data_IF_638901967603
#
_entry.id   IF_638901967603
#
_cell.length_a   1.000
_cell.length_b   1.000
_cell.length_c   1.000
_cell.angle_alpha   90.00
_cell.angle_beta   90.00
_cell.angle_gamma   90.00
#
_symmetry.space_group_name_H-M   'P 1'
#
loop_
_entity.id
_entity.type
_entity.pdbx_description
1 polymer ?
#
# COMPACT_ATOMS: atom_id res chain seq x y z
N UNK A 1 9.16 -32.73 -4.36
CA UNK A 1 9.10 -31.44 -5.10
C UNK A 1 10.54 -30.56 -3.64
N UNK A 2 11.33 -30.16 -4.66
CA UNK A 2 12.10 -29.68 -3.86
C UNK A 2 11.49 -28.38 -3.64
N UNK A 3 12.22 -27.68 -1.47
CA UNK A 3 11.21 -27.29 -1.32
C UNK A 3 11.61 -25.42 -1.60
N UNK A 4 10.56 -24.73 -2.16
CA UNK A 4 10.87 -23.43 -2.84
C UNK A 4 11.07 -22.53 -1.75
N UNK A 5 12.24 -22.58 -1.50
CA UNK A 5 12.67 -21.20 -0.44
C UNK A 5 11.42 -19.80 -0.29
N UNK A 6 11.36 -19.76 0.71
CA UNK A 6 10.57 -18.32 1.20
C UNK A 6 11.42 -17.67 1.97
N UNK A 7 11.44 -16.13 1.00
CA UNK A 7 12.55 -15.41 0.92
C UNK A 7 11.91 -14.47 1.72
N UNK A 8 12.43 -13.29 2.88
CA UNK A 8 11.80 -12.16 3.40
C UNK A 8 11.78 -11.01 2.12
N UNK A 9 11.17 -10.52 2.53
CA UNK A 9 10.89 -8.56 1.70
C UNK A 9 10.99 -7.87 2.86
N UNK A 10 10.12 -7.78 3.21
CA UNK A 10 10.02 -7.10 4.55
C UNK A 10 9.28 -8.24 6.04
N UNK A 11 10.11 -8.59 6.94
CA UNK A 11 9.48 -9.95 7.77
C UNK A 11 10.63 -9.54 9.13
N UNK A 12 9.54 -10.62 9.66
CA UNK A 12 10.58 -10.78 11.42
C UNK A 12 9.71 -11.89 12.04
N UNK A 13 10.55 -12.18 12.77
CA UNK A 13 9.66 -13.41 13.72
C UNK A 13 8.53 -12.13 15.18
N UNK A 14 7.66 -12.82 15.20
CA UNK A 14 6.68 -12.64 16.51
C UNK A 14 5.78 -13.38 16.89
N UNK A 15 6.52 -13.32 18.29
CA UNK A 15 5.69 -14.17 19.55
C UNK A 15 4.44 -13.49 19.98
N UNK A 16 3.40 -14.31 19.37
CA UNK A 16 2.06 -13.63 20.00
C UNK A 16 1.99 -14.16 21.25
N UNK A 17 1.47 -13.45 22.64
CA UNK A 17 1.19 -13.56 23.85
C UNK A 17 0.06 -14.39 23.66
N UNK A 18 -0.35 -15.33 24.15
CA UNK A 18 -2.13 -15.98 23.54
C UNK A 18 -2.55 -16.89 22.54
N UNK A 19 -1.47 -16.57 21.15
CA UNK A 19 -1.75 -17.37 20.25
C UNK A 19 -1.06 -18.21 19.91
N UNK A 20 -0.82 -19.51 19.81
CA UNK A 20 0.28 -20.39 18.80
C UNK A 20 0.80 -20.16 17.50
N UNK A 21 1.86 -19.60 17.50
CA UNK A 21 2.54 -19.48 15.87
C UNK A 21 2.03 -20.66 14.81
N UNK A 22 1.81 -19.96 13.65
CA UNK A 22 1.32 -20.77 12.64
C UNK A 22 2.08 -21.63 11.58
N UNK A 23 1.96 -22.09 10.44
CA UNK A 23 3.08 -23.09 10.23
C UNK A 23 4.01 -22.68 9.74
N UNK A 24 4.57 -21.37 9.37
CA UNK A 24 5.60 -20.90 9.00
C UNK A 24 6.52 -20.25 10.28
N UNK A 25 7.14 -20.70 10.88
CA UNK A 25 8.14 -19.99 12.09
C UNK A 25 9.79 -19.84 11.35
N UNK A 26 10.40 -19.69 12.38
CA UNK A 26 11.49 -19.86 11.93
C UNK A 26 12.40 -20.60 13.04
N UNK A 27 13.67 -20.32 12.90
CA UNK A 27 14.45 -21.73 13.59
C UNK A 27 14.11 -21.80 15.47
N UNK A 28 13.42 -20.70 16.04
CA UNK A 28 12.95 -20.75 17.25
C UNK A 28 11.91 -21.25 17.88
N UNK A 29 11.11 -21.65 16.57
CA UNK A 29 9.64 -21.37 16.85
C UNK A 29 8.66 -20.61 16.69
N UNK A 30 9.05 -19.42 16.78
CA UNK A 30 8.38 -17.87 16.41
C UNK A 30 7.49 -18.14 15.48
N UNK A 31 6.55 -17.16 15.51
CA UNK A 31 5.36 -17.56 13.71
C UNK A 31 5.97 -16.29 12.95
N UNK A 32 6.22 -16.66 11.86
CA UNK A 32 6.50 -15.09 11.20
C UNK A 32 5.72 -14.24 10.21
N UNK A 33 6.15 -13.12 10.83
CA UNK A 33 5.03 -11.79 10.42
C UNK A 33 5.88 -10.85 9.16
N UNK A 34 4.77 -10.53 8.39
CA UNK A 34 5.54 -9.71 7.12
C UNK A 34 5.54 -10.17 5.64
N UNK A 35 5.99 -9.96 5.14
CA UNK A 35 5.62 -10.25 3.20
C UNK A 35 7.14 -11.25 3.05
N UNK A 36 6.52 -11.98 2.14
CA UNK A 36 7.85 -12.70 1.73
C UNK A 36 7.46 -13.36 0.40
N UNK A 37 8.34 -14.04 -0.54
CA UNK A 37 8.30 -14.06 -1.62
C UNK A 37 9.36 -15.33 -1.49
N UNK A 38 8.29 -16.32 -2.69
CA UNK A 38 8.58 -17.47 -3.36
C UNK A 38 8.64 -17.26 -4.65
N UNK A 39 10.05 -18.02 -5.34
CA UNK A 39 9.88 -17.73 -6.79
C UNK A 39 10.16 -19.00 -7.23
N UNK A 40 9.56 -19.38 -8.27
CA UNK A 40 9.05 -20.81 -8.93
C UNK A 40 9.43 -20.40 -10.69
N UNK A 41 10.06 -21.40 -11.26
CA UNK A 41 10.54 -21.41 -13.08
C UNK A 41 9.25 -19.90 -13.83
N UNK A 42 8.40 -19.84 -13.47
CA UNK A 42 7.57 -19.06 -14.56
C UNK A 42 6.36 -18.28 -13.57
N UNK A 43 6.59 -18.00 -12.18
CA UNK A 43 5.47 -17.10 -11.49
C UNK A 43 5.84 -17.13 -10.05
N UNK A 44 5.72 -15.96 -9.70
CA UNK A 44 5.98 -15.72 -7.97
C UNK A 44 4.74 -15.30 -7.21
N UNK A 45 5.03 -15.76 -6.20
CA UNK A 45 4.32 -15.86 -5.15
C UNK A 45 4.92 -14.66 -3.97
N UNK A 46 3.93 -13.64 -3.85
CA UNK A 46 4.06 -12.91 -2.65
C UNK A 46 2.97 -13.63 -1.51
N UNK A 47 3.53 -13.11 -0.07
CA UNK A 47 2.79 -13.85 0.43
C UNK A 47 2.65 -12.98 1.87
N UNK A 48 1.53 -12.54 2.43
CA UNK A 48 1.57 -11.70 3.50
C UNK A 48 1.50 -12.87 4.52
N UNK A 49 2.10 -12.84 5.39
CA UNK A 49 2.01 -13.53 6.78
C UNK A 49 2.19 -12.78 8.06
N UNK A 50 1.18 -13.32 9.22
CA UNK A 50 0.65 -13.25 10.53
C UNK A 50 0.60 -14.04 11.38
N UNK A 51 1.78 -14.18 12.34
CA UNK A 51 1.94 -14.84 13.30
C UNK A 51 2.49 -16.26 12.68
N UNK A 52 3.02 -16.26 11.31
CA UNK A 52 2.94 -17.77 10.91
C UNK A 52 1.54 -18.39 10.25
N UNK A 53 0.87 -17.35 9.70
CA UNK A 53 -0.35 -17.57 9.20
C UNK A 53 -0.41 -17.31 8.09
N UNK A 54 -1.12 -17.63 6.77
CA UNK A 54 -0.79 -16.93 5.69
C UNK A 54 -2.22 -16.02 5.74
N UNK A 55 -2.24 -14.93 5.70
CA UNK A 55 -3.21 -13.64 5.55
C UNK A 55 -3.02 -13.68 4.18
N UNK A 56 -2.62 -13.68 2.70
CA UNK A 56 -2.95 -13.02 1.80
C UNK A 56 -1.72 -13.86 1.01
N UNK A 57 -2.62 -13.97 -0.48
CA UNK A 57 -1.56 -14.75 -1.63
C UNK A 57 -1.50 -14.16 -3.10
N UNK A 58 -0.80 -13.22 -3.36
CA UNK A 58 -0.59 -12.94 -4.86
C UNK A 58 0.05 -14.11 -5.71
N UNK A 59 -0.31 -13.82 -6.63
CA UNK A 59 0.34 -14.77 -7.96
C UNK A 59 0.84 -13.90 -9.21
N UNK A 60 2.29 -13.81 -9.85
CA UNK A 60 2.27 -12.79 -10.68
C UNK A 60 3.24 -13.35 -11.62
N UNK A 61 3.60 -13.85 -13.17
CA UNK A 61 4.09 -13.96 -13.51
C UNK A 61 5.62 -13.34 -13.52
N UNK A 62 6.73 -14.33 -13.80
CA UNK A 62 8.15 -13.91 -13.45
C UNK A 62 8.18 -13.30 -14.81
N UNK A 63 8.48 -11.76 -14.84
CA UNK A 63 8.31 -10.78 -15.78
C UNK A 63 8.94 -9.91 -15.41
N UNK A 64 9.64 -8.85 -15.68
CA UNK A 64 10.64 -7.78 -15.31
C UNK A 64 10.21 -6.77 -15.60
N UNK A 65 8.83 -6.40 -14.66
CA UNK A 65 8.12 -4.96 -14.95
C UNK A 65 8.98 -3.87 -14.87
N UNK A 66 9.13 -2.87 -15.40
CA UNK A 66 9.50 -1.70 -15.85
C UNK A 66 9.63 -0.37 -14.61
N UNK A 67 7.98 -0.73 -14.39
CA UNK A 67 7.17 0.33 -13.47
C UNK A 67 7.97 0.09 -12.27
N UNK A 68 8.44 1.10 -11.39
CA UNK A 68 9.27 1.62 -10.16
C UNK A 68 7.84 2.16 -9.94
N UNK A 69 7.06 2.41 -8.18
CA UNK A 69 6.52 3.36 -7.79
C UNK A 69 6.93 3.03 -6.36
N UNK A 70 7.10 5.06 -5.40
CA UNK A 70 6.91 4.62 -4.06
C UNK A 70 5.18 3.96 -3.69
N UNK A 71 4.34 4.01 -4.60
CA UNK A 71 3.34 3.55 -4.51
C UNK A 71 3.66 1.91 -4.24
N UNK A 72 4.23 1.11 -4.91
CA UNK A 72 4.13 -0.04 -5.63
C UNK A 72 4.87 -0.92 -4.79
N UNK A 73 5.84 -0.46 -3.64
CA UNK A 73 6.24 -0.81 -1.85
C UNK A 73 5.41 -1.91 -1.57
N UNK A 74 5.63 -3.13 -1.40
CA UNK A 74 5.35 -3.95 -0.77
C UNK A 74 4.53 -3.64 0.55
N UNK A 75 5.36 -2.86 1.26
CA UNK A 75 4.80 -2.29 2.63
C UNK A 75 3.38 -1.66 2.65
N UNK A 76 3.48 -0.80 1.28
CA UNK A 76 1.98 -0.15 1.25
C UNK A 76 0.98 -0.90 1.36
N UNK A 77 0.52 -1.81 0.94
CA UNK A 77 0.32 -3.10 0.86
C UNK A 77 -0.44 -3.12 2.58
N UNK A 78 0.23 -2.82 3.42
CA UNK A 78 -0.43 -2.78 4.83
C UNK A 78 -1.33 -1.81 4.93
N UNK A 79 -1.48 -0.62 4.07
CA UNK A 79 -2.07 -0.09 4.84
C UNK A 79 -3.76 -0.19 3.63
N UNK A 80 -3.62 -1.31 2.57
CA UNK A 80 -4.33 -1.84 1.68
C UNK A 80 -5.01 -3.01 2.57
N UNK A 81 -6.44 -2.53 3.24
CA UNK A 81 -6.97 -3.60 4.03
C UNK A 81 -6.66 -5.58 3.89
N UNK A 82 -6.62 -6.13 4.67
CA UNK A 82 -6.79 -7.27 4.33
C UNK A 82 -5.63 -8.19 4.82
N UNK A 83 -4.15 -7.33 5.03
CA UNK A 83 -2.83 -7.82 5.40
C UNK A 83 -3.18 -8.19 7.05
N UNK A 84 -3.60 -7.36 8.08
CA UNK A 84 -4.09 -8.07 9.48
C UNK A 84 -2.12 -8.29 9.52
N UNK A 85 -1.65 -7.61 9.44
CA UNK A 85 0.06 -8.26 9.52
C UNK A 85 0.33 -7.67 11.08
N UNK A 86 1.06 -8.04 12.00
CA UNK A 86 1.25 -7.50 12.92
C UNK A 86 3.09 -6.73 13.22
N UNK A 87 3.15 -6.15 13.95
CA UNK A 87 4.85 -5.74 14.08
C UNK A 87 5.30 -7.02 15.21
N UNK A 88 6.76 -6.65 15.46
CA UNK A 88 7.31 -7.28 16.08
C UNK A 88 7.15 -7.14 17.92
N UNK A 89 6.52 -6.22 17.87
CA UNK A 89 6.22 -5.92 19.98
C UNK A 89 4.12 -6.62 19.32
N UNK A 90 4.05 -6.99 18.34
CA UNK A 90 2.74 -7.84 18.03
C UNK A 90 1.77 -6.77 18.13
N UNK A 91 1.53 -5.47 18.10
CA UNK A 91 0.62 -4.17 17.65
C UNK A 91 0.40 -4.28 16.22
N UNK A 92 -0.75 -3.43 15.57
CA UNK A 92 -1.20 -3.72 14.36
C UNK A 92 -0.06 -2.79 13.27
N UNK A 93 0.63 -3.27 12.18
CA UNK A 93 1.27 -2.65 11.33
C UNK A 93 0.32 -1.43 10.52
N UNK A 94 -0.85 -1.58 10.36
CA UNK A 94 -1.94 -0.79 9.76
C UNK A 94 -2.48 0.19 10.45
N UNK A 95 -2.05 1.24 10.96
CA UNK A 95 -2.98 1.90 11.83
C UNK A 95 -2.81 3.55 11.03
N UNK A 96 -3.72 4.57 11.50
CA UNK A 96 -3.87 5.95 10.98
C UNK A 96 -2.46 6.36 11.47
N UNK A 97 -1.82 6.52 12.56
CA UNK A 97 -0.45 6.37 12.70
C UNK A 97 0.53 6.21 11.22
N UNK A 98 0.55 4.85 11.56
CA UNK A 98 1.84 4.41 10.52
C UNK A 98 1.56 5.10 9.60
N UNK A 99 0.47 5.29 8.70
CA UNK A 99 0.02 5.37 7.21
C UNK A 99 0.32 7.29 7.68
N UNK A 100 -0.17 7.84 7.97
CA UNK A 100 0.36 9.10 8.12
C UNK A 100 1.64 9.53 7.86
N UNK A 101 2.71 8.56 8.87
CA UNK A 101 4.06 8.63 9.22
C UNK A 101 4.52 8.58 8.06
N UNK A 102 4.50 7.10 7.11
CA UNK A 102 4.33 7.12 5.90
C UNK A 102 4.82 8.34 4.90
N UNK A 103 3.37 8.51 4.96
CA UNK A 103 3.08 9.63 3.76
C UNK A 103 3.55 10.94 4.33
N UNK A 104 4.28 11.07 5.30
CA UNK A 104 4.71 12.37 5.75
C UNK A 104 6.34 12.14 5.47
N UNK A 105 7.10 10.71 5.19
CA UNK A 105 8.26 10.74 5.18
C UNK A 105 7.91 10.39 3.86
N UNK A 106 7.47 10.79 2.95
CA UNK A 106 7.48 10.65 1.22
C UNK A 106 7.75 8.85 0.87
N UNK A 107 7.75 7.80 1.91
CA UNK A 107 7.45 6.44 1.53
C UNK A 107 6.27 6.15 0.61
N UNK A 108 4.97 7.03 0.35
CA UNK A 108 3.59 6.99 0.20
C UNK A 108 3.67 8.66 -0.14
N UNK A 109 3.46 8.30 -1.55
CA UNK A 109 2.59 9.54 -1.74
C UNK A 109 1.24 10.34 -1.45
N UNK A 110 0.39 9.31 -1.04
CA UNK A 110 -0.95 9.87 -0.23
C UNK A 110 -1.49 8.59 0.65
N UNK A 111 -2.28 8.85 0.77
CA UNK A 111 -3.05 8.47 2.06
C UNK A 111 -4.25 8.88 2.44
N UNK A 112 -5.04 7.95 2.70
CA UNK A 112 -6.73 7.96 2.77
C UNK A 112 -6.77 7.11 4.20
N UNK A 113 -7.32 7.53 4.97
CA UNK A 113 -8.24 7.13 6.46
C UNK A 113 -9.46 8.00 7.16
N UNK A 114 -10.25 6.78 7.92
CA UNK A 114 -11.51 7.43 8.41
C UNK A 114 -11.31 7.23 9.94
N UNK A 115 -11.72 7.64 10.91
CA UNK A 115 -12.61 8.01 11.88
C UNK A 115 -12.73 8.81 12.54
N UNK A 116 -12.39 8.54 14.08
CA UNK A 116 -13.86 9.95 14.34
C UNK A 116 -12.96 11.21 14.25
N UNK A 117 -14.18 12.20 14.32
CA UNK A 117 -13.78 13.60 14.38
C UNK A 117 -12.35 14.25 14.61
N UNK A 118 -12.56 14.06 16.00
CA UNK A 118 -11.42 14.56 17.28
C UNK A 118 -10.42 14.12 16.66
N UNK A 119 -10.50 12.75 16.32
CA UNK A 119 -9.41 12.05 16.14
C UNK A 119 -8.57 12.70 14.43
N UNK A 120 -9.21 12.90 13.61
CA UNK A 120 -8.84 13.11 12.53
C UNK A 120 -8.59 14.61 12.11
N UNK A 121 -9.09 15.48 12.84
CA UNK A 121 -8.78 16.66 13.32
C UNK A 121 -7.03 17.08 13.97
N UNK A 122 -6.88 16.09 14.98
CA UNK A 122 -5.35 15.81 15.16
C UNK A 122 -4.66 15.45 13.90
N UNK A 123 -4.70 14.90 13.44
CA UNK A 123 -3.97 14.23 12.04
C UNK A 123 -3.81 15.67 11.09
N UNK A 124 -5.07 16.07 10.67
CA UNK A 124 -5.22 17.05 10.64
C UNK A 124 -4.23 18.59 10.29
N UNK A 125 -4.29 18.82 12.09
CA UNK A 125 -3.44 19.85 12.49
C UNK A 125 -1.73 19.49 12.28
N UNK A 126 -1.42 18.17 12.36
CA UNK A 126 -0.17 17.85 11.90
C UNK A 126 -0.14 18.06 10.50
N UNK A 127 -0.82 17.56 9.13
CA UNK A 127 -0.56 17.60 7.95
C UNK A 127 0.01 19.35 7.59
N UNK A 128 -0.91 20.35 8.94
CA UNK A 128 -0.22 21.83 8.70
C UNK A 128 1.00 22.08 9.13
N UNK A 129 1.35 21.64 10.52
CA UNK A 129 2.67 21.78 10.84
C UNK A 129 3.94 21.37 9.64
N UNK A 130 3.54 19.95 9.17
CA UNK A 130 3.93 19.87 8.45
C UNK A 130 4.20 20.04 6.67
N UNK A 131 3.19 20.99 6.72
CA UNK A 131 3.09 21.47 5.45
C UNK A 131 2.49 20.71 4.18
N UNK A 132 1.89 19.49 4.43
CA UNK A 132 1.27 18.39 3.61
C UNK A 132 -0.03 18.92 3.13
N UNK A 133 -0.69 18.62 2.13
CA UNK A 133 -1.65 19.03 1.22
C UNK A 133 -2.39 17.85 1.88
N UNK A 134 -4.26 18.17 2.05
CA UNK A 134 -5.13 17.56 2.84
C UNK A 134 -6.25 17.84 2.79
N UNK A 135 -7.42 16.70 2.79
CA UNK A 135 -9.02 17.29 2.27
C UNK A 135 -9.17 16.21 3.72
N UNK A 136 -10.46 17.01 4.38
CA UNK A 136 -11.63 16.10 5.10
C UNK A 136 -13.02 16.24 4.52
N UNK A 137 -13.09 15.52 4.45
CA UNK A 137 -14.53 14.50 3.56
C UNK A 137 -15.10 14.12 5.13
N UNK A 138 -16.72 14.18 4.55
CA UNK A 138 -17.80 13.80 5.97
C UNK A 138 -17.34 12.02 5.43
N UNK A 139 -17.44 11.25 6.43
CA UNK A 139 -17.97 9.90 5.97
C UNK A 139 -19.03 9.37 6.14
N UNK A 140 -19.67 8.81 5.09
CA UNK A 140 -20.70 8.10 4.60
C UNK A 140 -20.96 7.60 5.21
N UNK A 141 -20.53 6.51 5.68
CA UNK A 141 -21.10 5.03 6.63
C UNK A 141 -21.43 5.50 8.21
N UNK A 142 -21.07 6.55 8.94
CA UNK A 142 -20.58 6.59 10.17
C UNK A 142 -20.65 8.34 10.48
N UNK A 143 -22.18 8.60 11.46
CA UNK A 143 -22.14 10.02 12.10
C UNK A 143 -21.03 9.77 13.20
N UNK A 144 -20.68 10.86 13.05
CA UNK A 144 -19.20 11.74 13.75
C UNK A 144 -18.53 11.78 13.09
N UNK A 145 -17.95 10.21 12.39
CA UNK A 145 -16.79 10.14 11.44
C UNK A 145 -16.30 11.37 9.93
N UNK A 146 -14.98 11.54 9.69
CA UNK A 146 -14.55 12.04 8.95
C UNK A 146 -13.52 11.14 8.47
N UNK A 147 -13.13 11.62 6.95
CA UNK A 147 -12.30 10.89 6.23
C UNK A 147 -11.13 12.04 6.08
N UNK A 148 -9.56 11.62 6.14
CA UNK A 148 -8.39 12.33 6.26
C UNK A 148 -8.34 12.16 4.44
N UNK A 149 -7.71 12.53 3.34
CA UNK A 149 -6.86 12.44 2.90
C UNK A 149 -5.52 13.25 3.31
N UNK A 150 -4.57 12.46 2.94
CA UNK A 150 -3.05 13.51 2.85
C UNK A 150 -2.33 13.20 1.48
N UNK A 151 -1.17 13.77 1.21
CA UNK A 151 -0.17 13.52 0.07
C UNK A 151 1.17 14.25 0.60
N UNK A 152 1.61 14.04 -0.76
CA UNK A 152 2.89 14.80 -1.20
C UNK A 152 2.97 15.77 -2.02
N UNK A 153 3.75 17.02 -1.75
CA UNK A 153 3.71 17.91 -2.77
C UNK A 153 3.86 17.24 -4.17
N UNK A 154 3.25 17.78 -5.52
CA UNK A 154 3.65 17.47 -6.82
C UNK A 154 2.37 16.90 -7.90
N UNK A 155 2.85 16.77 -9.07
CA UNK A 155 1.93 16.44 -9.94
C UNK A 155 1.69 15.05 -9.91
N UNK A 156 0.85 14.08 -10.44
CA UNK A 156 1.09 12.96 -10.14
C UNK A 156 2.08 12.27 -11.33
N UNK A 157 2.79 13.28 -12.22
CA UNK A 157 3.30 12.46 -12.84
C UNK A 157 5.20 12.75 -12.50
N UNK A 158 5.47 13.44 -11.18
CA UNK A 158 6.37 13.79 -10.74
C UNK A 158 6.22 12.18 -9.61
N UNK A 159 5.50 11.64 -9.04
CA UNK A 159 5.49 10.46 -7.87
C UNK A 159 4.92 9.22 -8.80
N UNK A 160 4.69 9.30 -9.64
CA UNK A 160 4.37 8.49 -10.87
C UNK A 160 4.75 8.11 -11.93
N UNK A 161 5.30 7.68 -12.26
CA UNK A 161 6.04 7.14 -13.97
C UNK A 161 5.01 6.62 -14.73
N UNK A 162 4.02 7.19 -15.09
CA UNK A 162 3.26 6.89 -16.07
C UNK A 162 3.25 6.14 -17.30
N UNK A 163 4.56 6.77 -17.89
CA UNK A 163 5.05 5.71 -19.01
C UNK A 163 5.81 4.30 -19.05
N UNK A 164 6.12 4.41 -17.86
CA UNK A 164 6.42 2.98 -17.18
C UNK A 164 5.26 2.04 -16.31
N UNK A 165 4.34 2.40 -16.25
CA UNK A 165 2.92 1.93 -15.83
C UNK A 165 2.26 1.58 -17.08
N UNK A 166 2.34 2.49 -17.84
CA UNK A 166 1.40 1.53 -19.61
C UNK A 166 2.64 0.61 -20.24
N UNK A 167 3.75 0.76 -19.87
CA UNK A 167 4.86 0.15 -20.72
C UNK A 167 4.71 -1.38 -19.82
N UNK A 168 4.56 -1.66 -18.58
CA UNK A 168 4.28 -2.75 -17.81
C UNK A 168 2.88 -3.00 -18.18
N UNK A 169 1.60 -2.72 -17.51
CA UNK A 169 0.90 -3.27 -18.36
C UNK A 169 0.57 -3.72 -19.87
N UNK A 170 1.40 -3.29 -21.18
CA UNK A 170 1.48 -3.67 -22.16
C UNK A 170 2.30 -4.56 -22.24
N UNK A 171 3.20 -4.79 -21.15
CA UNK A 171 4.50 -6.73 -21.45
C UNK A 171 3.19 -7.40 -20.69
N UNK A 172 2.34 -7.13 -19.71
CA UNK A 172 1.32 -8.15 -18.83
C UNK A 172 0.13 -8.75 -19.87
N UNK A 173 -0.52 -7.60 -20.53
CA UNK A 173 -1.06 -8.58 -21.61
C UNK A 173 -0.99 -8.92 -22.73
N UNK A 174 0.64 -8.96 -23.40
CA UNK A 174 1.39 -9.83 -24.04
C UNK A 174 1.21 -11.11 -23.69
N UNK A 175 2.02 -11.05 -22.51
CA UNK A 175 2.22 -12.18 -21.27
C UNK A 175 1.34 -12.87 -21.36
N UNK A 176 -0.19 -12.61 -20.68
CA UNK A 176 -1.34 -13.43 -20.30
C UNK A 176 -2.05 -14.26 -21.15
N UNK A 177 -1.88 -13.20 -22.19
CA UNK A 177 -2.98 -13.80 -23.56
C UNK A 177 -4.30 -13.07 -23.45
N UNK A 178 -4.30 -11.65 -22.28
CA UNK A 178 -5.67 -11.21 -21.93
C UNK A 178 -5.13 -9.91 -22.78
N UNK A 179 -6.11 -9.43 -23.38
CA UNK A 179 -6.85 -8.64 -24.67
C UNK A 179 -6.85 -7.62 -23.22
N UNK A 180 -6.33 -6.96 -22.43
CA UNK A 180 -6.47 -5.88 -21.51
C UNK A 180 -6.54 -4.75 -23.19
N UNK A 181 -7.92 -4.56 -23.63
CA UNK A 181 -8.42 -3.88 -24.21
C UNK A 181 -8.56 -2.32 -23.67
N UNK A 182 -8.31 -2.24 -21.81
CA UNK A 182 -7.86 -1.30 -21.13
C UNK A 182 -7.11 -0.37 -21.53
N UNK A 183 -5.90 -0.65 -22.40
CA UNK A 183 -4.68 0.37 -22.69
C UNK A 183 -4.88 1.10 -23.75
N UNK A 184 -5.81 0.75 -25.01
CA UNK A 184 -5.77 1.65 -25.94
C UNK A 184 -6.65 3.49 -26.09
N UNK A 185 -6.96 3.38 -25.85
CA UNK A 185 -8.54 4.73 -25.02
C UNK A 185 -8.12 4.96 -24.23
N UNK A 186 -7.05 4.94 -23.03
CA UNK A 186 -6.83 5.17 -21.97
C UNK A 186 -5.72 5.42 -21.55
N UNK A 187 -4.54 5.42 -22.45
CA UNK A 187 -3.47 5.38 -22.17
C UNK A 187 -3.08 7.25 -22.88
N UNK A 188 -3.33 8.27 -23.16
CA UNK A 188 -3.82 9.51 -23.53
C UNK A 188 -4.03 10.27 -22.40
N UNK A 189 -5.52 9.50 -22.15
CA UNK A 189 -5.98 9.43 -20.33
C UNK A 189 -5.24 9.92 -19.11
N UNK A 190 -4.02 9.11 -19.16
CA UNK A 190 -3.31 8.53 -18.12
C UNK A 190 -2.23 9.69 -18.27
N UNK A 191 -1.59 9.95 -19.81
CA UNK A 191 -0.54 10.86 -19.56
C UNK A 191 -0.77 12.23 -19.23
N UNK A 192 -2.00 12.95 -20.09
CA UNK A 192 -3.29 14.04 -19.01
C UNK A 192 -2.84 14.02 -18.13
N UNK A 193 -3.24 12.81 -17.01
CA UNK A 193 -3.54 12.87 -15.73
C UNK A 193 -2.12 13.22 -15.35
N UNK A 194 -1.10 13.13 -15.62
CA UNK A 194 0.52 13.40 -15.47
C UNK A 194 0.57 14.86 -14.92
N UNK A 195 -0.40 15.59 -15.53
CA UNK A 195 0.22 17.06 -15.49
C UNK A 195 -0.87 17.14 -13.63
N UNK A 196 -1.97 16.46 -13.62
CA UNK A 196 -2.76 16.78 -12.35
C UNK A 196 -2.16 17.12 -11.26
N UNK A 197 -2.00 18.46 -10.41
CA UNK A 197 -1.79 18.01 -8.88
C UNK A 197 -2.31 16.89 -8.09
N UNK A 198 -1.52 16.08 -7.53
CA UNK A 198 -2.30 15.29 -6.23
C UNK A 198 -3.06 15.94 -5.57
N UNK A 199 -3.17 16.64 -4.88
CA UNK A 199 -3.88 17.77 -4.52
C UNK A 199 -4.25 18.72 -4.99
N UNK A 200 -5.50 19.19 -5.91
CA UNK A 200 -6.07 21.22 -5.73
C UNK A 200 -6.32 21.50 -4.68
N UNK A 201 -5.77 22.46 -3.74
CA UNK A 201 -6.47 23.07 -2.56
C UNK A 201 -8.08 23.70 -3.43
N UNK A 202 -8.95 23.01 -3.67
CA UNK A 202 -10.27 23.38 -2.99
C UNK A 202 -10.30 23.98 -2.23
N UNK A 203 -9.89 25.45 -2.05
CA UNK A 203 -10.36 26.68 -1.61
C UNK A 203 -11.10 25.89 -0.58
N UNK A 204 -9.87 26.71 0.80
CA UNK A 204 -10.73 26.22 2.29
C UNK A 204 -12.53 26.33 2.52
N UNK A 205 -13.08 24.81 2.31
CA UNK A 205 -14.35 24.84 2.60
C UNK A 205 -13.92 24.96 4.63
N UNK A 206 -14.41 26.27 4.63
CA UNK A 206 -14.45 26.78 6.17
C UNK A 206 -15.34 25.68 6.63
N UNK A 207 -14.75 24.90 7.49
CA UNK A 207 -15.92 23.96 8.49
C UNK A 207 -16.88 24.62 9.19
N UNK A 208 -18.07 24.93 9.09
CA UNK A 208 -18.87 25.17 9.83
C UNK A 208 -19.05 24.93 11.11
#
# INVERSE_FOLDING_TARGET
>A
MNAVELKPVNAWPVTRYGAPPGKYRDENGDGLSGWFVREYKTVKHMLALSNGDVCSRYRFPTVRVPFQSPMHRWENLWHVGGSNTVAEDGSNVNTHESLFNDVAAGLKPMGFFSGPREEIERYARRAIELGLPRSINAYPWCEGYAELGVCQHGRIGELFDIEAVITSYRLLGNTLWCNFDFLRDDEDKLRELAEHQLFEPKCNQKLN
#
